data_IF_121147988280
#
_entry.id   IF_121147988280
#
_cell.length_a   1.000
_cell.length_b   1.000
_cell.length_c   1.000
_cell.angle_alpha   90.00
_cell.angle_beta   90.00
_cell.angle_gamma   90.00
#
_symmetry.space_group_name_H-M   'P 1'
#
loop_
_entity.id
_entity.type
_entity.pdbx_description
1 polymer ?
#
# COMPACT_ATOMS: atom_id res chain seq x y z
N UNK A 1 11.48 25.27 -6.13
CA UNK A 1 11.39 24.31 -4.81
C UNK A 1 11.03 23.07 -4.81
N UNK A 2 11.20 22.15 -5.13
CA UNK A 2 10.61 20.71 -5.56
C UNK A 2 10.76 20.26 -3.85
N UNK A 3 9.71 19.65 -3.38
CA UNK A 3 9.44 19.05 -2.25
C UNK A 3 8.28 18.13 -2.01
N UNK A 4 7.65 17.49 -3.53
CA UNK A 4 6.73 16.72 -3.24
C UNK A 4 7.19 14.84 -3.31
N UNK A 5 8.24 14.70 -2.59
CA UNK A 5 8.48 13.42 -2.33
C UNK A 5 9.16 12.94 -1.40
N UNK A 6 9.63 13.45 -0.66
CA UNK A 6 10.15 13.05 0.55
C UNK A 6 9.25 12.75 1.83
N UNK A 7 8.61 13.13 2.20
CA UNK A 7 7.44 12.80 3.16
C UNK A 7 6.73 11.73 2.86
N UNK A 8 6.73 11.28 1.89
CA UNK A 8 6.22 10.13 1.49
C UNK A 8 7.21 8.54 1.60
N UNK A 9 8.36 8.68 1.38
CA UNK A 9 9.47 8.19 1.36
C UNK A 9 10.02 7.37 2.69
N UNK A 10 9.86 8.66 3.52
CA UNK A 10 10.51 8.70 5.13
C UNK A 10 9.18 7.98 5.51
N UNK A 11 8.04 8.07 5.53
CA UNK A 11 6.69 6.95 6.04
C UNK A 11 7.32 5.75 5.64
N UNK A 12 7.73 5.16 4.96
CA UNK A 12 7.84 4.16 4.51
C UNK A 12 8.66 2.95 5.39
N UNK A 13 7.69 1.73 5.48
CA UNK A 13 8.69 0.82 6.42
C UNK A 13 9.74 0.16 5.95
N UNK A 14 11.21 0.47 6.25
CA UNK A 14 12.15 -0.25 5.38
C UNK A 14 12.17 -1.92 6.00
N UNK A 15 11.20 -2.23 6.45
CA UNK A 15 11.44 -3.66 6.84
C UNK A 15 9.76 -4.12 6.58
N UNK A 16 9.18 -3.65 6.23
CA UNK A 16 7.37 -3.94 5.63
C UNK A 16 6.74 -3.55 4.28
N UNK A 17 5.28 -3.59 4.48
CA UNK A 17 4.95 -3.25 3.21
C UNK A 17 4.25 -2.38 3.31
N UNK A 18 3.99 -1.06 2.78
CA UNK A 18 2.92 0.15 3.39
C UNK A 18 1.71 0.40 2.17
N UNK A 19 0.78 0.45 2.82
CA UNK A 19 -0.44 0.75 2.16
C UNK A 19 -0.95 2.26 1.81
N UNK A 20 -0.45 2.66 0.86
CA UNK A 20 -1.03 4.64 1.07
C UNK A 20 -2.58 4.38 0.93
N UNK A 21 -3.41 4.52 1.50
CA UNK A 21 -4.86 4.88 1.48
C UNK A 21 -4.89 6.34 1.17
N UNK A 22 -5.34 6.39 0.24
CA UNK A 22 -5.60 7.52 -0.48
C UNK A 22 -7.27 8.62 -0.44
N UNK A 23 -8.02 7.53 -0.68
CA UNK A 23 -9.89 7.59 -0.09
C UNK A 23 -9.71 6.53 1.12
N UNK A 24 -10.48 7.79 2.13
CA UNK A 24 -10.91 7.23 3.37
C UNK A 24 -12.05 6.35 3.36
N UNK A 25 -12.70 6.40 2.22
CA UNK A 25 -14.22 5.58 2.00
C UNK A 25 -14.02 4.16 1.70
N UNK A 26 -12.73 3.84 1.30
CA UNK A 26 -12.34 2.44 0.80
C UNK A 26 -11.70 1.60 2.30
N UNK A 27 -12.37 0.41 2.36
CA UNK A 27 -12.29 -0.73 3.30
C UNK A 27 -10.89 -1.45 2.86
N UNK A 28 -9.97 -1.01 3.89
CA UNK A 28 -8.68 -1.64 3.74
C UNK A 28 -8.52 -2.96 5.08
N UNK A 29 -9.79 -3.17 5.40
CA UNK A 29 -9.60 -4.36 6.80
C UNK A 29 -9.45 -5.54 5.66
N UNK A 30 -9.76 -6.41 4.62
CA UNK A 30 -9.56 -7.21 4.04
C UNK A 30 -8.37 -7.41 3.44
N UNK A 31 -6.95 -6.12 3.27
CA UNK A 31 -6.06 -6.45 2.78
C UNK A 31 -5.29 -6.50 4.13
N UNK A 32 -5.65 -6.12 5.38
CA UNK A 32 -4.85 -6.25 6.53
C UNK A 32 -4.74 -7.21 6.86
N UNK A 33 -6.40 -7.84 7.24
CA UNK A 33 -6.51 -9.00 7.45
C UNK A 33 -5.78 -10.20 6.98
N UNK A 34 -5.93 -10.38 5.19
CA UNK A 34 -4.84 -10.98 4.37
C UNK A 34 -3.51 -10.93 4.39
N UNK A 35 -2.65 -9.86 4.90
CA UNK A 35 -1.18 -9.49 5.53
C UNK A 35 -0.81 -9.97 6.75
N UNK A 36 -1.88 -10.09 7.81
CA UNK A 36 -1.90 -10.34 8.99
C UNK A 36 -1.63 -11.92 9.36
N UNK A 37 -2.82 -12.65 8.61
CA UNK A 37 -2.56 -13.87 8.23
C UNK A 37 -1.68 -14.31 8.01
N UNK A 38 -1.15 -13.98 7.11
CA UNK A 38 0.88 -14.52 6.77
C UNK A 38 1.59 -14.01 7.41
N UNK A 39 1.38 -13.14 8.35
CA UNK A 39 2.32 -13.04 9.35
C UNK A 39 3.25 -11.49 8.73
N UNK A 40 3.18 -10.88 7.36
CA UNK A 40 3.07 -9.64 6.66
C UNK A 40 3.15 -8.51 7.48
N UNK A 41 3.98 -7.82 8.05
CA UNK A 41 3.89 -6.50 8.67
C UNK A 41 3.34 -5.37 7.51
N UNK A 42 2.78 -5.12 7.60
CA UNK A 42 1.44 -4.22 6.32
C UNK A 42 1.32 -2.93 7.62
N UNK A 43 1.51 -1.97 6.75
CA UNK A 43 1.71 -0.83 7.47
C UNK A 43 0.39 0.22 6.69
N UNK A 44 -0.68 0.79 7.19
CA UNK A 44 -1.40 1.52 6.36
C UNK A 44 -1.04 3.00 6.89
N UNK A 45 -0.72 3.77 5.84
CA UNK A 45 -0.72 5.29 5.99
C UNK A 45 -1.94 5.65 5.16
N UNK A 46 -2.09 6.88 5.94
CA UNK A 46 -3.69 7.42 5.71
C UNK A 46 -2.55 8.66 4.50
N UNK A 47 -2.90 9.00 3.48
CA UNK A 47 -2.52 10.03 2.96
C UNK A 47 -3.58 10.93 2.27
N UNK A 48 -4.51 11.83 3.30
CA UNK A 48 -5.52 12.66 2.53
C UNK A 48 -4.72 13.98 1.83
N UNK A 49 -4.39 13.31 0.59
CA UNK A 49 -3.54 14.55 -0.50
C UNK A 49 -4.68 14.12 -1.52
N UNK A 50 -4.97 15.21 -2.21
CA UNK A 50 -6.12 15.16 -3.20
C UNK A 50 -4.89 15.61 -4.82
N UNK A 51 -3.97 16.19 -4.38
CA UNK A 51 -3.14 15.99 -5.63
C UNK A 51 -2.66 14.57 -5.71
N UNK A 52 -2.19 13.67 -4.95
CA UNK A 52 -1.64 12.69 -4.71
C UNK A 52 -3.06 11.30 -5.20
N UNK A 53 -4.20 11.61 -4.96
CA UNK A 53 -5.31 10.99 -5.60
C UNK A 53 -5.48 11.48 -7.29
N UNK A 54 -4.85 12.48 -7.50
CA UNK A 54 -5.07 12.68 -9.00
C UNK A 54 -3.68 12.32 -9.70
N UNK A 55 -2.59 12.13 -9.00
CA UNK A 55 -1.45 11.94 -9.52
C UNK A 55 -1.39 10.17 -9.74
N UNK A 56 -2.07 9.49 -8.49
CA UNK A 56 -2.11 7.87 -8.65
C UNK A 56 -3.28 7.75 -9.62
N UNK A 57 -4.33 8.53 -9.27
CA UNK A 57 -5.92 8.16 -9.96
C UNK A 57 -6.26 6.96 -9.70
N UNK A 58 -5.99 6.03 -8.53
CA UNK A 58 -6.59 5.07 -7.54
C UNK A 58 -6.60 5.16 -6.36
N UNK A 59 -7.47 4.92 -5.79
CA UNK A 59 -8.14 5.10 -3.70
C UNK A 59 -6.91 4.42 -3.13
N UNK A 60 -6.04 3.11 -3.51
CA UNK A 60 -5.21 2.48 -2.71
C UNK A 60 -4.29 1.88 -3.76
N UNK A 61 -3.13 2.60 -2.75
CA UNK A 61 -1.50 2.05 -3.49
C UNK A 61 -0.98 1.39 -2.47
N UNK A 62 -0.02 0.19 -2.74
CA UNK A 62 0.88 -0.78 -1.78
C UNK A 62 2.16 -0.73 -2.32
N UNK A 63 2.15 -0.46 -1.57
CA UNK A 63 4.40 -0.18 -1.79
C UNK A 63 5.10 -0.86 -0.92
N UNK A 64 6.20 -1.48 -1.64
CA UNK A 64 7.22 -2.89 -0.94
C UNK A 64 8.23 -2.05 -0.17
N UNK A 65 9.06 -2.47 1.03
CA UNK A 65 10.18 -1.86 1.56
C UNK A 65 11.54 -1.31 0.58
N UNK A 66 11.13 -1.89 -0.66
CA UNK A 66 11.94 -1.05 -1.44
C UNK A 66 12.08 -0.37 -2.39
N UNK A 67 10.91 0.52 -2.00
CA UNK A 67 10.32 1.90 -2.40
C UNK A 67 9.72 1.50 -3.71
N UNK A 68 9.25 0.34 -4.31
CA UNK A 68 8.70 -0.01 -5.73
C UNK A 68 6.85 -0.59 -5.83
N UNK A 69 6.35 0.41 -6.13
CA UNK A 69 4.78 0.14 -6.39
C UNK A 69 4.44 -1.15 -6.22
N UNK A 70 4.09 -2.14 -5.30
CA UNK A 70 3.67 -3.23 -5.50
C UNK A 70 2.74 -3.82 -6.21
N UNK A 71 1.26 -2.88 -6.28
CA UNK A 71 0.37 -2.54 -6.52
C UNK A 71 -0.36 -1.27 -6.60
N UNK A 72 -1.47 -0.95 -7.19
CA UNK A 72 -2.26 0.27 -7.19
C UNK A 72 -3.80 -0.24 -7.58
N UNK A 73 -4.45 0.61 -7.32
CA UNK A 73 -6.41 0.33 -7.75
C UNK A 73 -7.31 0.85 -6.81
N UNK A 74 -8.33 1.12 -7.31
CA UNK A 74 -9.28 2.13 -6.76
C UNK A 74 -10.31 1.79 -5.67
N UNK A 75 -9.99 0.43 -5.11
CA UNK A 75 -10.85 -0.35 -4.49
C UNK A 75 -9.82 -1.62 -4.11
N UNK A 76 -10.23 -2.11 -2.58
CA UNK A 76 -9.78 -3.58 -2.41
C UNK A 76 -10.24 -4.62 -3.56
N UNK A 77 -9.55 -5.27 -4.46
CA UNK A 77 -9.81 -6.40 -4.86
C UNK A 77 -10.57 -7.66 -3.64
N UNK A 78 -11.49 -8.09 -4.05
CA UNK A 78 -12.62 -9.31 -3.49
C UNK A 78 -11.23 -9.93 -3.18
N UNK A 79 -10.30 -10.64 -3.99
CA UNK A 79 -9.35 -11.64 -4.08
C UNK A 79 -8.17 -10.74 -3.11
N UNK A 80 -7.93 -9.85 -1.82
CA UNK A 80 -7.06 -9.31 -1.29
C UNK A 80 -5.84 -10.30 -0.75
N UNK A 81 -6.55 -11.91 -0.23
CA UNK A 81 -5.10 -12.37 -0.16
C UNK A 81 -4.62 -12.75 -1.03
N UNK A 82 -4.74 -13.18 -2.26
CA UNK A 82 -4.20 -13.45 -3.80
C UNK A 82 -3.45 -12.37 -4.18
N UNK A 83 -3.48 -10.99 -3.77
CA UNK A 83 -3.12 -10.17 -4.18
C UNK A 83 -1.53 -9.60 -3.17
N UNK A 84 -2.27 -9.84 -1.68
CA UNK A 84 -1.15 -10.26 -0.89
C UNK A 84 0.24 -11.03 -1.52
N UNK A 85 -0.35 -12.13 -1.24
CA UNK A 85 0.33 -13.25 -1.83
C UNK A 85 1.16 -12.95 -3.17
N UNK A 86 0.56 -12.34 -4.55
CA UNK A 86 1.69 -12.37 -5.27
C UNK A 86 2.28 -10.89 -5.21
N UNK A 87 2.29 -10.14 -4.10
CA UNK A 87 3.15 -9.11 -3.90
C UNK A 87 4.36 -8.78 -3.02
N UNK A 88 3.89 -10.13 -1.81
CA UNK A 88 4.57 -10.74 -1.08
C UNK A 88 5.76 -11.79 -1.78
N UNK A 89 5.61 -12.42 -3.05
CA UNK A 89 5.83 -13.40 -3.94
C UNK A 89 7.48 -12.91 -4.22
N UNK A 90 7.87 -12.73 -3.03
CA UNK A 90 9.26 -13.11 -2.72
C UNK A 90 9.66 -13.37 -1.31
N UNK A 91 9.14 -14.79 -1.04
CA UNK A 91 9.79 -15.55 -0.31
C UNK A 91 9.45 -16.95 -0.71
N UNK A 92 10.45 -17.33 -1.55
CA UNK A 92 10.62 -18.05 -2.73
C UNK A 92 11.96 -18.63 -1.37
N UNK A 93 11.38 -20.04 -0.64
CA UNK A 93 12.08 -21.03 0.06
C UNK A 93 13.66 -21.18 -0.05
#
# INVERSE_FOLDING_TARGET
MDQRGVALFDLLSPCGFTLLKLDHTQDTRALEEAARARGIPLKVLKLDNAEARDLYQNGLVLIRPDQHIAWRGDSVPEKAESLIARVAGFTCS
#
